data_IF_786269143140
#
_entry.id   IF_786269143140
#
_cell.length_a   1.000
_cell.length_b   1.000
_cell.length_c   1.000
_cell.angle_alpha   90.00
_cell.angle_beta   90.00
_cell.angle_gamma   90.00
#
_symmetry.space_group_name_H-M   'P 1'
#
loop_
_entity.id
_entity.type
_entity.pdbx_description
1 polymer ?
#
# COMPACT_ATOMS: atom_id res chain seq x y z
N UNK A 1 -19.25 20.65 26.44
CA UNK A 1 -18.38 20.45 24.49
C UNK A 1 -19.70 19.92 23.88
N UNK A 2 -20.70 20.26 23.83
CA UNK A 2 -21.68 19.76 22.91
C UNK A 2 -21.43 19.60 21.17
N UNK A 3 -20.91 18.07 21.04
CA UNK A 3 -20.79 17.38 20.34
C UNK A 3 -21.57 18.23 19.00
N UNK A 4 -21.23 18.44 18.29
CA UNK A 4 -22.09 19.05 16.41
C UNK A 4 -22.03 17.96 15.70
N UNK A 5 -23.42 16.94 15.54
CA UNK A 5 -23.44 16.27 14.55
C UNK A 5 -23.06 16.40 13.21
N UNK A 6 -23.28 17.44 12.86
CA UNK A 6 -22.59 17.96 11.31
C UNK A 6 -21.03 17.99 11.09
N UNK A 7 -20.45 17.68 11.90
CA UNK A 7 -19.46 18.03 12.14
C UNK A 7 -18.74 16.12 11.98
N UNK A 8 -19.42 15.74 12.59
CA UNK A 8 -19.16 13.85 12.49
C UNK A 8 -19.91 13.50 11.93
N UNK A 9 -20.79 13.72 10.69
CA UNK A 9 -21.01 13.26 9.37
C UNK A 9 -19.71 13.67 8.45
N UNK A 10 -19.79 14.95 8.26
CA UNK A 10 -18.66 15.51 7.27
C UNK A 10 -16.78 14.99 7.67
N UNK A 11 -16.78 14.52 8.44
CA UNK A 11 -15.66 13.77 8.86
C UNK A 11 -15.76 12.59 8.49
N UNK A 12 -16.43 11.50 8.60
CA UNK A 12 -17.21 10.69 8.16
C UNK A 12 -16.92 10.29 6.50
N UNK A 13 -17.67 11.18 5.87
CA UNK A 13 -17.66 11.33 4.80
C UNK A 13 -16.39 11.56 4.06
N UNK A 14 -15.15 12.30 4.96
CA UNK A 14 -14.36 12.69 4.06
C UNK A 14 -12.88 11.48 4.46
N UNK A 15 -13.13 10.62 5.83
CA UNK A 15 -12.68 9.36 5.69
C UNK A 15 -12.80 8.64 4.35
N UNK A 16 -14.62 8.40 4.25
CA UNK A 16 -14.41 7.68 2.58
C UNK A 16 -13.91 7.92 1.72
N UNK A 17 -14.07 9.51 1.53
CA UNK A 17 -13.33 9.82 -0.03
C UNK A 17 -11.50 9.81 0.36
N UNK A 18 -10.89 10.14 1.07
CA UNK A 18 -9.53 10.03 1.31
C UNK A 18 -9.38 8.12 0.91
N UNK A 19 -10.05 7.22 1.45
CA UNK A 19 -10.33 5.88 1.47
C UNK A 19 -9.79 5.50 -0.01
N UNK A 20 -11.33 6.13 -0.99
CA UNK A 20 -11.19 5.90 -2.19
C UNK A 20 -10.24 6.54 -3.01
N UNK A 21 -9.41 7.52 -2.62
CA UNK A 21 -8.04 8.09 -3.34
C UNK A 21 -7.48 7.38 -3.30
N UNK A 22 -7.10 6.83 -1.69
CA UNK A 22 -5.94 5.45 -1.47
C UNK A 22 -5.97 4.12 -2.31
N UNK A 23 -7.43 3.87 -1.98
CA UNK A 23 -7.66 2.53 -2.88
C UNK A 23 -7.63 2.41 -4.60
N UNK A 24 -7.79 3.52 -5.31
CA UNK A 24 -7.55 3.94 -6.79
C UNK A 24 -5.87 4.12 -6.91
N UNK A 25 -4.91 4.88 -5.80
CA UNK A 25 -3.76 5.11 -6.50
C UNK A 25 -2.69 3.63 -6.19
N UNK A 26 -3.65 3.20 -5.19
CA UNK A 26 -2.91 1.23 -5.16
C UNK A 26 -3.21 1.00 -5.98
N UNK A 27 -4.42 0.67 -6.84
CA UNK A 27 -4.10 -0.31 -7.88
C UNK A 27 -3.64 0.29 -8.67
N UNK A 28 -3.53 1.51 -9.40
CA UNK A 28 -2.81 2.17 -10.64
C UNK A 28 -1.62 1.97 -10.20
N UNK A 29 -0.87 1.83 -9.14
CA UNK A 29 0.44 1.67 -9.00
C UNK A 29 0.92 0.15 -9.20
N UNK A 30 -0.11 -0.47 -8.40
CA UNK A 30 0.20 -2.08 -8.53
C UNK A 30 0.25 -2.47 -9.54
N UNK A 31 -0.61 -1.87 -11.02
CA UNK A 31 -0.52 -2.49 -12.21
C UNK A 31 0.71 -2.04 -12.66
N UNK A 32 1.47 -1.23 -12.30
CA UNK A 32 2.44 -0.60 -13.43
C UNK A 32 3.47 -1.35 -12.77
N UNK A 33 3.62 -1.78 -11.25
CA UNK A 33 4.79 -2.25 -10.72
C UNK A 33 4.55 -3.99 -11.14
N UNK A 34 3.32 -4.72 -11.18
CA UNK A 34 2.91 -5.80 -11.60
C UNK A 34 4.20 -5.84 -13.49
N UNK A 35 3.33 -4.71 -14.08
CA UNK A 35 4.29 -4.72 -15.22
C UNK A 35 5.85 -4.86 -15.21
N UNK A 36 6.21 -3.84 -14.42
CA UNK A 36 7.82 -3.52 -14.65
C UNK A 36 8.17 -4.89 -14.14
N UNK A 37 7.58 -5.50 -12.81
CA UNK A 37 8.13 -6.97 -12.38
C UNK A 37 8.38 -8.08 -13.37
N UNK A 38 7.64 -8.04 -14.20
CA UNK A 38 7.09 -9.25 -15.19
C UNK A 38 6.77 -10.49 -14.88
N UNK A 39 6.17 -11.52 -15.63
CA UNK A 39 5.30 -12.33 -15.22
C UNK A 39 6.41 -13.03 -14.07
N UNK A 40 5.74 -14.14 -13.14
CA UNK A 40 6.09 -14.83 -12.39
C UNK A 40 5.89 -16.41 -13.27
N UNK A 41 6.98 -16.98 -13.38
CA UNK A 41 7.11 -18.45 -13.98
C UNK A 41 8.01 -19.02 -12.97
N UNK A 42 7.57 -19.76 -12.36
CA UNK A 42 7.89 -20.94 -11.05
C UNK A 42 9.39 -22.19 -11.64
N UNK A 43 8.91 -22.27 -13.20
CA UNK A 43 9.97 -23.18 -13.41
C UNK A 43 11.04 -22.55 -13.71
N UNK A 44 11.31 -20.84 -13.89
CA UNK A 44 12.59 -20.43 -13.89
C UNK A 44 13.15 -19.41 -12.92
N UNK A 45 12.24 -19.25 -11.89
CA UNK A 45 12.61 -18.98 -10.14
C UNK A 45 12.56 -20.13 -9.48
N UNK A 46 12.72 -21.26 -9.27
CA UNK A 46 13.21 -22.57 -9.03
C UNK A 46 14.71 -22.72 -9.33
N UNK A 47 14.94 -22.53 -10.62
CA UNK A 47 16.71 -22.54 -11.46
C UNK A 47 17.16 -21.07 -10.04
N UNK A 48 16.98 -20.04 -9.97
CA UNK A 48 17.70 -18.94 -8.81
C UNK A 48 17.65 -19.81 -8.00
N UNK A 49 19.07 -19.21 -7.77
CA UNK A 49 20.26 -19.49 -6.56
C UNK A 49 19.15 -18.69 -5.04
N UNK A 50 18.62 -19.26 -4.43
CA UNK A 50 18.55 -18.52 -3.33
C UNK A 50 18.93 -17.12 -2.45
N UNK A 51 20.17 -16.86 -2.84
CA UNK A 51 20.48 -15.37 -2.83
C UNK A 51 19.99 -14.36 -3.67
N UNK A 52 19.91 -14.80 -5.01
CA UNK A 52 18.90 -14.05 -5.88
C UNK A 52 17.56 -13.99 -5.31
N UNK A 53 16.85 -14.90 -5.08
CA UNK A 53 15.43 -15.02 -4.74
C UNK A 53 15.23 -13.84 -3.22
N UNK A 54 16.31 -14.05 -2.70
CA UNK A 54 16.19 -12.92 -1.67
C UNK A 54 16.52 -11.54 -2.14
N UNK A 55 17.62 -11.28 -3.22
CA UNK A 55 17.51 -9.92 -3.08
C UNK A 55 16.45 -9.58 -4.27
N UNK A 56 15.58 -10.18 -4.79
CA UNK A 56 14.28 -10.30 -5.69
C UNK A 56 13.31 -9.53 -4.93
N UNK A 57 13.44 -10.02 -3.69
CA UNK A 57 11.80 -10.00 -3.17
C UNK A 57 11.89 -9.02 -1.99
N UNK A 58 13.77 -8.97 -1.41
CA UNK A 58 13.93 -7.32 -1.23
C UNK A 58 14.45 -6.26 -1.73
N UNK A 59 14.58 -6.13 -2.83
CA UNK A 59 14.50 -5.33 -3.69
C UNK A 59 12.84 -5.01 -4.08
N UNK A 60 11.75 -5.63 -3.97
CA UNK A 60 10.69 -5.26 -4.57
C UNK A 60 9.74 -4.68 -2.98
N UNK A 61 10.21 -5.29 -1.99
CA UNK A 61 9.82 -4.39 -0.89
C UNK A 61 9.90 -3.60 -0.67
N UNK A 62 11.58 -2.82 -0.40
CA UNK A 62 12.15 -1.54 -0.65
C UNK A 62 11.97 -0.51 -1.74
N UNK A 63 11.54 -1.02 -2.87
CA UNK A 63 10.77 0.34 -4.05
C UNK A 63 9.29 0.13 -3.48
N UNK A 64 8.60 -0.85 -3.15
CA UNK A 64 7.39 -0.77 -2.39
C UNK A 64 7.34 0.76 -1.25
N UNK A 65 8.41 0.16 -0.23
CA UNK A 65 8.73 1.45 0.88
C UNK A 65 8.70 2.66 0.27
N UNK A 66 9.50 2.79 -0.86
CA UNK A 66 9.76 4.00 -1.22
C UNK A 66 8.44 4.45 -1.78
N UNK A 67 7.49 3.89 -2.42
CA UNK A 67 6.22 4.46 -3.05
C UNK A 67 5.67 5.22 -1.95
N UNK A 68 5.14 4.00 -0.75
CA UNK A 68 4.57 4.27 0.71
C UNK A 68 5.13 6.00 0.78
N UNK A 69 6.30 5.85 0.79
CA UNK A 69 6.49 7.15 1.95
C UNK A 69 5.72 8.78 0.83
N UNK A 70 6.52 8.04 -0.74
CA UNK A 70 6.29 9.21 -1.59
C UNK A 70 4.56 9.30 -1.81
N UNK A 71 3.48 8.35 -1.46
CA UNK A 71 2.21 8.08 -1.53
C UNK A 71 1.50 9.19 -0.19
N UNK A 72 1.73 9.13 1.01
CA UNK A 72 1.85 9.33 2.48
C UNK A 72 1.76 10.59 2.35
N UNK A 73 2.91 11.16 1.79
CA UNK A 73 3.08 12.48 1.44
C UNK A 73 2.74 13.56 0.27
N UNK A 74 1.99 12.55 -0.60
CA UNK A 74 1.30 13.05 -1.85
C UNK A 74 -0.15 13.61 -1.77
N UNK A 75 -1.19 12.37 -0.78
CA UNK A 75 -2.23 12.78 -0.62
C UNK A 75 -2.91 13.47 0.29
N UNK A 76 -2.33 13.91 1.59
CA UNK A 76 -2.80 15.19 1.90
C UNK A 76 -2.76 16.36 0.86
N UNK A 77 -1.92 16.59 0.25
CA UNK A 77 -2.24 17.82 -0.57
C UNK A 77 -3.13 18.05 -1.05
N UNK A 78 -3.78 16.78 -1.73
CA UNK A 78 -5.17 16.59 -2.61
C UNK A 78 -6.43 17.24 -1.33
N UNK A 79 -6.51 18.75 -1.74
CA UNK A 79 -7.91 19.22 -0.99
C UNK A 79 -9.36 18.15 -1.18
N UNK A 80 -9.89 18.38 -0.34
CA UNK A 80 -11.14 17.58 -0.01
C UNK A 80 -12.22 18.72 -0.02
N UNK A 81 -12.93 18.16 -0.58
CA UNK A 81 -14.39 19.03 -1.11
C UNK A 81 -14.93 19.48 0.62
N UNK A 82 -14.89 18.82 1.32
CA UNK A 82 -15.41 19.07 2.83
C UNK A 82 -14.81 19.65 3.97
N UNK A 83 -13.34 20.20 3.37
CA UNK A 83 -12.93 20.93 4.12
C UNK A 83 -13.66 22.37 4.63
N UNK A 84 -13.50 22.87 5.62
CA UNK A 84 -13.58 24.37 6.25
C UNK A 84 -15.44 23.78 6.52
N UNK A 85 -15.94 22.99 6.48
CA UNK A 85 -17.41 22.62 6.79
C UNK A 85 -17.75 22.40 8.42
N UNK A 86 -18.48 22.88 9.27
CA UNK A 86 -18.55 23.00 10.38
C UNK A 86 -17.34 23.00 10.90
N UNK A 87 -16.44 23.62 10.65
CA UNK A 87 -15.20 23.85 11.23
C UNK A 87 -14.09 23.03 11.02
N UNK A 88 -14.69 21.43 10.21
CA UNK A 88 -13.73 20.77 9.80
C UNK A 88 -12.49 21.07 9.34
N UNK A 89 -11.22 20.87 9.22
CA UNK A 89 -9.98 20.67 8.51
C UNK A 89 -9.38 19.29 8.09
N UNK A 90 -9.44 19.39 7.08
CA UNK A 90 -8.87 17.91 6.55
C UNK A 90 -7.60 17.87 6.76
N UNK A 91 -6.61 18.87 6.68
CA UNK A 91 -5.02 18.53 6.86
C UNK A 91 -5.22 17.95 8.63
N UNK A 92 -5.94 17.78 9.50
CA UNK A 92 -5.82 17.20 10.58
C UNK A 92 -6.67 15.92 10.40
N UNK A 93 -7.13 14.96 9.46
CA UNK A 93 -7.63 14.16 9.40
C UNK A 93 -6.76 12.90 9.97
N UNK A 94 -6.35 11.92 10.34
CA UNK A 94 -5.66 10.85 11.22
C UNK A 94 -5.15 9.80 9.98
N UNK A 95 -6.87 9.81 9.22
CA UNK A 95 -6.51 8.76 7.92
C UNK A 95 -5.53 9.27 7.13
N UNK A 96 -5.01 10.53 6.77
CA UNK A 96 -4.04 11.13 6.07
C UNK A 96 -2.79 10.59 6.12
N UNK A 97 -2.41 10.06 7.56
CA UNK A 97 -0.89 9.86 8.03
C UNK A 97 -0.75 8.07 7.96
N UNK A 98 -1.75 7.63 8.29
CA UNK A 98 -1.62 6.20 8.26
C UNK A 98 -1.57 5.68 6.69
N UNK A 99 -2.47 5.98 6.06
CA UNK A 99 -2.17 5.23 4.38
C UNK A 99 -2.65 3.71 4.38
N UNK A 100 -3.09 3.06 5.46
CA UNK A 100 -3.21 1.47 5.83
C UNK A 100 -3.71 0.73 4.60
N UNK A 101 -5.09 1.46 3.73
CA UNK A 101 -5.48 1.07 3.15
C UNK A 101 -4.59 0.70 1.52
N UNK A 102 -4.30 2.13 1.12
CA UNK A 102 -2.93 2.16 0.63
C UNK A 102 -2.39 0.96 0.68
N UNK A 103 -1.62 0.62 1.33
CA UNK A 103 -0.62 -0.23 2.17
C UNK A 103 -1.01 -1.27 1.89
N UNK A 104 -2.19 -2.11 2.44
CA UNK A 104 -2.85 -3.09 2.47
C UNK A 104 -3.18 -3.31 1.02
N UNK A 105 -3.75 -2.61 0.00
CA UNK A 105 -3.67 -3.19 -1.32
C UNK A 105 -3.03 -2.58 -1.94
N UNK A 106 -2.30 -2.13 -1.98
CA UNK A 106 -0.91 -2.90 -3.19
C UNK A 106 -0.67 -3.50 -2.94
N UNK A 107 0.09 -4.03 -1.53
CA UNK A 107 0.86 -5.29 -1.25
C UNK A 107 -0.20 -6.68 -2.15
N UNK A 108 -1.32 -6.84 -1.58
CA UNK A 108 -2.18 -7.70 -1.42
C UNK A 108 -2.97 -7.59 -3.39
N UNK A 109 -2.37 -7.06 -3.95
CA UNK A 109 -2.77 -6.80 -5.65
C UNK A 109 -1.63 -7.40 -6.38
N UNK A 110 -0.16 -6.77 -5.55
CA UNK A 110 1.24 -7.71 -6.53
C UNK A 110 1.49 -9.01 -6.77
N UNK A 111 0.84 -9.43 -7.34
CA UNK A 111 0.65 -11.23 -7.18
C UNK A 111 1.53 -11.64 -7.69
N UNK A 112 3.09 -11.22 -8.16
CA UNK A 112 4.46 -11.37 -8.49
C UNK A 112 4.82 -11.25 -7.37
N UNK A 113 4.87 -10.49 -6.08
CA UNK A 113 5.48 -9.63 -5.30
C UNK A 113 4.99 -11.25 -4.41
N UNK A 114 3.48 -11.26 -3.83
CA UNK A 114 3.27 -12.32 -3.16
C UNK A 114 3.27 -13.54 -3.30
N UNK A 115 3.49 -13.77 -4.46
CA UNK A 115 3.98 -15.62 -5.00
C UNK A 115 5.71 -15.64 -4.54
N UNK A 116 6.80 -14.88 -5.20
CA UNK A 116 8.04 -14.98 -4.73
C UNK A 116 8.10 -14.76 -3.12
N UNK A 117 7.38 -14.02 -2.03
CA UNK A 117 7.71 -13.96 -1.09
C UNK A 117 6.58 -15.27 -0.13
N UNK A 118 5.90 -16.15 -0.95
CA UNK A 118 5.71 -17.24 -0.35
C UNK A 118 6.67 -18.44 -0.36
N UNK A 119 7.52 -18.26 -2.16
CA UNK A 119 8.77 -18.98 -2.03
C UNK A 119 9.90 -18.79 -1.49
N UNK A 120 9.88 -17.72 -1.15
CA UNK A 120 11.35 -16.86 0.05
C UNK A 120 11.11 -17.72 1.46
N UNK A 121 9.55 -17.60 1.99
CA UNK A 121 9.05 -18.11 3.06
C UNK A 121 9.29 -19.71 3.55
N UNK A 122 8.80 -20.49 2.26
CA UNK A 122 8.94 -21.54 2.72
C UNK A 122 11.06 -22.26 2.89
N UNK A 123 11.39 -21.45 1.45
CA UNK A 123 12.92 -21.15 1.61
C UNK A 123 13.94 -21.07 2.96
N UNK A 124 13.00 -20.22 3.60
CA UNK A 124 13.30 -19.94 5.03
C UNK A 124 13.34 -20.68 6.09
N UNK A 125 12.05 -21.27 5.86
CA UNK A 125 11.56 -22.34 6.91
C UNK A 125 12.27 -23.75 6.60
N UNK A 126 12.20 -24.06 5.70
CA UNK A 126 13.56 -25.22 5.54
C UNK A 126 14.74 -25.38 5.77
N UNK A 127 15.75 -23.90 6.32
CA UNK A 127 16.87 -23.77 6.88
C UNK A 127 16.64 -23.46 8.30
N UNK A 128 15.13 -22.60 8.66
CA UNK A 128 15.51 -22.66 10.05
C UNK A 128 15.36 -23.52 11.14
N UNK A 129 14.54 -24.60 10.46
CA UNK A 129 13.68 -26.10 11.25
C UNK A 129 14.16 -26.97 10.41
N UNK A 130 15.53 -27.39 10.65
CA UNK A 130 16.04 -28.30 9.84
C UNK A 130 16.67 -29.12 11.05
#
# INVERSE_FOLDING_TARGET
>A
MSINPGFRLIKILDIGYVTIIYFLLAIIIAVLLNKIYGEYNEKDEKKKSTFRKSLDVVGMIWINGIIMYIVRNLVPLIPSPFNNIYGFKHARLKELESAYVFDFVLIYTQTNLVKRMGVFFDTVKMYLFK
#
